data_IF_855650125610
#
_entry.id   IF_855650125610
#
_cell.length_a   1.000
_cell.length_b   1.000
_cell.length_c   1.000
_cell.angle_alpha   90.00
_cell.angle_beta   90.00
_cell.angle_gamma   90.00
#
_symmetry.space_group_name_H-M   'P 1'
#
loop_
_entity.id
_entity.type
_entity.pdbx_description
1 polymer ?
#
# COMPACT_ATOMS: atom_id res chain seq x y z
N UNK A 1 -14.80 -70.46 13.20
CA UNK A 1 -15.46 -70.42 11.76
C UNK A 1 -15.21 -71.36 11.18
N UNK A 2 -16.06 -72.22 10.21
CA UNK A 2 -15.71 -73.52 9.42
C UNK A 2 -14.69 -72.88 8.27
N UNK A 3 -13.87 -73.42 7.46
CA UNK A 3 -12.70 -73.56 7.11
C UNK A 3 -13.21 -73.95 5.70
N UNK A 4 -13.75 -72.64 4.48
CA UNK A 4 -14.34 -73.00 3.28
C UNK A 4 -12.92 -73.45 2.27
N UNK A 5 -12.85 -74.06 1.70
CA UNK A 5 -11.74 -74.70 0.66
C UNK A 5 -11.58 -73.83 -0.11
N UNK A 6 -9.94 -73.42 -0.75
CA UNK A 6 -9.72 -72.82 -1.89
C UNK A 6 -10.18 -72.71 -2.78
N UNK A 7 -11.52 -71.52 -3.40
CA UNK A 7 -11.75 -71.82 -4.47
C UNK A 7 -13.41 -71.67 -4.56
N UNK A 8 -14.05 -72.19 -3.37
CA UNK A 8 -15.46 -72.28 -3.30
C UNK A 8 -16.32 -71.26 -3.33
N UNK A 9 -17.35 -70.96 -3.61
CA UNK A 9 -17.91 -70.08 -3.37
C UNK A 9 -19.35 -69.96 -2.72
N UNK A 10 -19.69 -69.49 -2.12
CA UNK A 10 -20.82 -69.27 -1.34
C UNK A 10 -21.84 -68.80 -1.80
N UNK A 11 -22.70 -69.59 -2.56
CA UNK A 11 -24.21 -69.24 -3.06
C UNK A 11 -25.45 -69.09 -2.08
N UNK A 12 -25.80 -68.28 -1.94
CA UNK A 12 -27.40 -68.27 -1.39
C UNK A 12 -28.52 -68.67 -2.47
N UNK A 13 -28.77 -69.89 -1.87
CA UNK A 13 -30.75 -70.16 -2.57
C UNK A 13 -31.61 -69.06 -2.30
N UNK A 14 -32.06 -68.68 -3.26
CA UNK A 14 -33.29 -67.82 -2.96
C UNK A 14 -34.63 -68.48 -2.64
N UNK A 15 -34.46 -69.39 -2.90
CA UNK A 15 -36.05 -70.17 -2.49
C UNK A 15 -35.70 -71.01 -0.71
N UNK A 16 -34.70 -70.83 -0.26
CA UNK A 16 -34.58 -71.41 1.15
C UNK A 16 -34.12 -70.20 2.05
N UNK A 17 -33.40 -69.06 1.18
CA UNK A 17 -31.90 -68.16 2.10
C UNK A 17 -31.20 -68.86 2.87
N UNK A 18 -30.67 -70.38 3.14
CA UNK A 18 -29.53 -70.81 2.70
C UNK A 18 -28.67 -70.87 2.07
N UNK A 19 -27.17 -70.45 2.67
CA UNK A 19 -26.33 -70.67 1.75
C UNK A 19 -25.54 -72.22 1.86
N UNK A 20 -25.00 -72.00 0.49
CA UNK A 20 -24.73 -73.59 0.29
C UNK A 20 -23.10 -73.05 -0.51
N UNK A 21 -22.43 -74.19 0.52
CA UNK A 21 -20.82 -73.99 -0.55
C UNK A 21 -20.56 -74.99 -2.14
N UNK A 22 -20.95 -73.87 -2.91
CA UNK A 22 -20.14 -74.74 -4.07
C UNK A 22 -19.07 -74.92 -4.60
N UNK A 23 -18.44 -76.19 -4.59
CA UNK A 23 -17.30 -76.31 -4.95
C UNK A 23 -16.65 -76.65 -6.31
N UNK A 24 -15.60 -75.92 -6.66
CA UNK A 24 -15.38 -75.73 -8.33
C UNK A 24 -15.31 -77.57 -8.93
N UNK A 25 -15.90 -77.75 -9.77
CA UNK A 25 -15.90 -79.29 -10.63
C UNK A 25 -15.88 -78.51 -11.38
N UNK A 26 -14.74 -79.71 -12.45
CA UNK A 26 -14.42 -79.67 -13.83
C UNK A 26 -15.91 -78.98 -14.84
N UNK A 27 -17.24 -79.03 -14.45
CA UNK A 27 -18.51 -79.23 -15.20
C UNK A 27 -19.07 -77.61 -14.61
N UNK A 28 -18.47 -77.66 -13.97
CA UNK A 28 -18.65 -75.46 -13.54
C UNK A 28 -17.79 -74.48 -13.97
N UNK A 29 -16.39 -74.93 -14.34
CA UNK A 29 -15.58 -74.14 -14.50
C UNK A 29 -16.06 -72.99 -15.37
N UNK A 30 -16.58 -73.44 -16.36
CA UNK A 30 -16.98 -72.20 -17.50
C UNK A 30 -18.18 -71.11 -16.86
N UNK A 31 -18.79 -71.61 -16.45
CA UNK A 31 -19.96 -70.51 -15.40
C UNK A 31 -18.93 -69.68 -14.09
N UNK A 32 -18.09 -70.45 -13.38
CA UNK A 32 -17.49 -69.46 -12.86
C UNK A 32 -16.74 -68.30 -13.13
N UNK A 33 -15.80 -68.73 -14.53
CA UNK A 33 -15.07 -67.55 -14.92
C UNK A 33 -15.83 -66.31 -15.81
N UNK A 34 -17.38 -66.87 -16.43
CA UNK A 34 -17.97 -65.59 -16.73
C UNK A 34 -18.40 -64.78 -15.86
N UNK A 35 -19.11 -65.67 -14.21
CA UNK A 35 -19.48 -64.82 -13.22
C UNK A 35 -18.10 -64.04 -12.84
N UNK A 36 -16.75 -64.26 -12.47
CA UNK A 36 -15.62 -63.59 -12.30
C UNK A 36 -15.73 -62.13 -12.91
N UNK A 37 -15.67 -62.53 -14.36
CA UNK A 37 -15.69 -61.13 -15.19
C UNK A 37 -16.48 -60.43 -15.45
N UNK A 38 -17.65 -61.13 -15.03
CA UNK A 38 -18.92 -59.72 -15.13
C UNK A 38 -18.61 -59.37 -13.43
N UNK A 39 -18.25 -59.60 -12.47
CA UNK A 39 -18.30 -59.03 -11.52
C UNK A 39 -16.90 -58.21 -11.69
N UNK A 40 -15.56 -58.68 -12.31
CA UNK A 40 -14.82 -57.12 -12.82
C UNK A 40 -15.70 -56.54 -13.25
N UNK A 41 -16.46 -56.44 -14.64
CA UNK A 41 -16.68 -55.61 -15.21
C UNK A 41 -17.64 -54.25 -13.69
N UNK A 42 -18.37 -55.06 -13.44
CA UNK A 42 -19.42 -54.21 -12.49
C UNK A 42 -18.32 -53.45 -11.24
N UNK A 43 -17.14 -53.92 -10.98
CA UNK A 43 -16.64 -53.63 -10.47
C UNK A 43 -15.81 -51.86 -10.91
N UNK A 44 -15.23 -52.20 -11.73
CA UNK A 44 -14.83 -51.12 -12.78
C UNK A 44 -16.16 -50.13 -13.82
N UNK A 45 -16.93 -50.81 -13.27
CA UNK A 45 -18.24 -49.24 -13.34
C UNK A 45 -18.68 -48.98 -12.29
N UNK A 46 -18.23 -49.33 -11.11
CA UNK A 46 -18.62 -48.83 -9.85
C UNK A 46 -17.38 -47.84 -9.33
N UNK A 47 -16.23 -47.93 -10.00
CA UNK A 47 -15.06 -46.90 -9.85
C UNK A 47 -15.16 -46.10 -10.40
N UNK A 48 -15.67 -46.34 -11.98
CA UNK A 48 -15.86 -45.18 -13.00
C UNK A 48 -16.75 -44.43 -12.29
N UNK A 49 -18.04 -45.14 -11.82
CA UNK A 49 -19.30 -43.97 -11.56
C UNK A 49 -18.53 -43.11 -10.29
N UNK A 50 -17.82 -44.26 -9.12
CA UNK A 50 -17.31 -42.79 -8.23
C UNK A 50 -16.86 -42.03 -8.37
N UNK A 51 -15.31 -42.18 -9.65
CA UNK A 51 -14.33 -41.10 -10.03
C UNK A 51 -15.17 -40.14 -10.46
N UNK A 52 -16.53 -40.32 -11.30
CA UNK A 52 -17.57 -39.41 -11.77
C UNK A 52 -17.75 -38.73 -10.84
N UNK A 53 -18.57 -39.20 -9.95
CA UNK A 53 -19.18 -38.73 -9.01
C UNK A 53 -18.05 -37.83 -7.84
N UNK A 54 -17.29 -38.27 -7.75
CA UNK A 54 -15.63 -37.37 -7.30
C UNK A 54 -16.05 -36.37 -8.31
N UNK A 55 -15.69 -36.07 -9.45
CA UNK A 55 -15.41 -34.92 -10.05
C UNK A 55 -16.88 -33.70 -10.07
N UNK A 56 -18.07 -34.35 -9.90
CA UNK A 56 -19.13 -33.74 -9.97
C UNK A 56 -19.34 -33.26 -8.86
N UNK A 57 -18.77 -33.47 -7.65
CA UNK A 57 -18.99 -33.23 -6.07
C UNK A 57 -17.96 -32.08 -6.11
N UNK A 58 -16.85 -31.92 -6.67
CA UNK A 58 -16.21 -30.53 -6.34
C UNK A 58 -16.96 -29.65 -7.53
N UNK A 59 -17.99 -28.88 -7.16
CA UNK A 59 -18.49 -27.60 -7.46
C UNK A 59 -17.04 -26.68 -7.53
N UNK A 60 -16.91 -26.01 -8.43
CA UNK A 60 -15.89 -25.06 -8.99
C UNK A 60 -15.95 -24.15 -7.87
N UNK A 61 -15.25 -23.84 -6.84
CA UNK A 61 -15.61 -22.70 -5.75
C UNK A 61 -16.25 -21.63 -7.04
N UNK A 62 -17.00 -20.76 -5.60
CA UNK A 62 -17.48 -19.86 -6.45
C UNK A 62 -16.29 -18.57 -6.96
N UNK A 63 -15.88 -18.56 -8.90
CA UNK A 63 -15.27 -17.15 -9.00
C UNK A 63 -14.72 -16.24 -8.27
N UNK A 64 -14.02 -15.81 -7.62
CA UNK A 64 -13.99 -15.15 -6.24
C UNK A 64 -13.61 -13.77 -7.13
N UNK A 65 -14.51 -13.20 -7.65
CA UNK A 65 -14.72 -11.98 -8.50
C UNK A 65 -13.71 -10.86 -8.01
N UNK A 66 -12.08 -10.37 -7.31
CA UNK A 66 -11.82 -9.45 -6.49
C UNK A 66 -12.41 -8.04 -7.28
N UNK A 67 -12.54 -7.21 -6.12
CA UNK A 67 -13.16 -6.42 -5.99
C UNK A 67 -13.20 -5.02 -7.02
N UNK A 68 -13.58 -4.97 -7.75
CA UNK A 68 -13.18 -3.82 -9.02
C UNK A 68 -12.33 -2.68 -8.37
N UNK A 69 -11.01 -2.38 -8.80
CA UNK A 69 -10.10 -1.02 -8.78
C UNK A 69 -10.99 -0.07 -8.49
N UNK A 70 -10.91 0.53 -7.14
CA UNK A 70 -12.09 1.86 -7.24
C UNK A 70 -11.73 2.80 -8.36
N UNK A 71 -12.74 3.46 -8.89
CA UNK A 71 -12.48 4.38 -9.81
C UNK A 71 -12.13 5.77 -9.36
N UNK A 72 -12.00 6.02 -7.92
CA UNK A 72 -11.42 6.80 -7.20
C UNK A 72 -9.88 6.81 -7.12
N UNK A 73 -8.86 5.52 -7.33
CA UNK A 73 -7.50 5.67 -7.75
C UNK A 73 -6.95 6.16 -8.70
N UNK A 74 -6.27 7.57 -7.98
CA UNK A 74 -5.48 8.57 -8.69
C UNK A 74 -3.79 7.60 -8.95
N UNK A 75 -3.49 7.40 -9.51
CA UNK A 75 -2.16 7.56 -10.00
C UNK A 75 -1.42 9.09 -9.93
N UNK A 76 -0.31 9.30 -9.11
CA UNK A 76 0.60 10.74 -9.42
C UNK A 76 0.97 10.36 -10.36
N UNK A 77 0.67 11.66 -11.41
CA UNK A 77 1.53 12.03 -12.37
C UNK A 77 3.50 12.03 -11.94
N UNK A 78 4.10 11.60 -12.97
CA UNK A 78 5.54 11.53 -12.93
C UNK A 78 6.14 12.74 -12.69
N UNK A 79 6.08 13.73 -13.63
CA UNK A 79 5.84 15.22 -13.41
C UNK A 79 6.09 15.89 -12.27
N UNK A 80 4.82 15.32 -11.47
CA UNK A 80 4.24 16.03 -10.29
C UNK A 80 4.82 15.86 -9.50
N UNK A 81 5.43 14.07 -9.26
CA UNK A 81 6.32 13.74 -8.02
C UNK A 81 7.64 14.34 -8.42
N UNK A 82 8.47 14.44 -9.65
CA UNK A 82 10.17 14.80 -10.01
C UNK A 82 9.97 16.26 -9.08
N UNK A 83 9.01 17.09 -9.28
CA UNK A 83 8.73 18.57 -9.15
C UNK A 83 8.64 18.55 -7.16
N UNK A 84 7.88 17.95 -6.57
CA UNK A 84 7.52 17.36 -5.33
C UNK A 84 9.02 17.09 -4.53
N UNK A 85 9.62 16.07 -5.16
CA UNK A 85 10.92 15.34 -5.21
C UNK A 85 12.43 16.57 -4.78
N UNK A 86 12.10 17.72 -6.16
CA UNK A 86 13.00 18.58 -6.55
C UNK A 86 13.26 19.29 -5.56
N UNK A 87 11.93 19.67 -4.85
CA UNK A 87 11.83 20.94 -3.69
C UNK A 87 12.19 20.50 -2.18
N UNK A 88 11.54 19.35 -2.07
CA UNK A 88 11.76 18.68 -0.71
C UNK A 88 12.97 19.16 -0.11
N UNK A 89 15.04 18.96 -0.39
CA UNK A 89 15.91 19.84 -0.47
C UNK A 89 15.74 20.71 0.00
N UNK A 90 15.31 21.51 -1.09
CA UNK A 90 15.26 23.02 -1.30
C UNK A 90 14.25 23.87 0.14
N UNK A 91 13.54 23.34 0.06
CA UNK A 91 12.32 23.90 1.55
C UNK A 91 13.25 23.20 2.92
N UNK A 92 13.77 21.92 3.22
CA UNK A 92 14.57 21.58 4.46
C UNK A 92 15.75 22.74 4.38
N UNK A 93 16.65 23.51 3.19
CA UNK A 93 17.63 24.37 2.94
C UNK A 93 17.22 25.38 3.62
N UNK A 94 16.18 25.77 3.63
CA UNK A 94 15.88 27.21 3.08
C UNK A 94 15.14 27.48 4.89
N UNK A 95 14.62 26.28 5.85
CA UNK A 95 13.59 25.99 6.83
C UNK A 95 15.48 26.47 7.49
N UNK A 96 16.23 25.29 7.44
CA UNK A 96 17.97 25.24 8.15
C UNK A 96 18.60 26.64 8.21
N UNK A 97 18.58 27.21 7.00
CA UNK A 97 18.80 28.25 6.98
C UNK A 97 18.60 29.85 7.46
N UNK A 98 17.16 29.49 7.74
CA UNK A 98 16.18 30.81 8.57
C UNK A 98 16.40 30.88 9.77
N UNK A 99 16.60 29.59 10.33
CA UNK A 99 16.60 29.07 12.04
C UNK A 99 17.35 30.35 12.67
N UNK A 100 18.89 30.83 12.41
CA UNK A 100 19.26 32.09 13.21
C UNK A 100 18.48 33.08 13.15
N UNK A 101 17.69 33.80 12.24
CA UNK A 101 16.68 34.88 11.71
C UNK A 101 15.46 34.47 12.99
N UNK A 102 15.02 33.53 12.54
CA UNK A 102 13.63 33.42 13.77
C UNK A 102 14.41 33.78 14.97
N UNK A 103 15.63 32.41 15.49
CA UNK A 103 15.93 32.58 17.14
C UNK A 103 16.35 34.12 17.68
N UNK A 104 16.47 34.95 16.83
CA UNK A 104 16.91 36.46 16.46
C UNK A 104 15.55 37.13 16.65
N UNK A 105 14.45 36.85 15.98
CA UNK A 105 13.30 37.91 16.23
C UNK A 105 12.03 37.21 17.30
N UNK A 106 12.75 35.97 17.37
CA UNK A 106 12.12 35.33 19.41
C UNK A 106 12.84 36.44 20.22
N UNK A 107 14.09 36.30 20.14
CA UNK A 107 14.90 37.32 21.12
C UNK A 107 14.26 38.84 21.02
N UNK A 108 13.96 39.19 19.99
CA UNK A 108 14.00 40.81 19.99
C UNK A 108 12.46 40.91 20.01
N UNK A 109 11.48 40.02 19.98
CA UNK A 109 10.20 40.26 20.74
C UNK A 109 9.94 39.91 22.36
N UNK A 110 11.09 39.46 22.84
CA UNK A 110 11.05 39.50 24.41
C UNK A 110 11.36 40.50 24.77
N UNK A 111 12.99 41.08 24.10
CA UNK A 111 13.21 42.26 24.25
C UNK A 111 12.10 43.64 24.41
N UNK A 112 10.55 43.17 23.67
CA UNK A 112 10.05 44.36 23.47
C UNK A 112 8.92 44.45 24.49
N UNK A 113 9.03 43.28 24.66
CA UNK A 113 7.95 42.71 25.95
C UNK A 113 8.69 43.18 27.00
N UNK A 114 9.99 43.42 27.59
CA UNK A 114 10.71 44.12 28.19
C UNK A 114 11.06 45.47 28.22
N UNK A 115 10.39 46.29 27.44
CA UNK A 115 10.83 47.39 27.11
C UNK A 115 12.16 47.70 26.61
N UNK A 116 12.72 47.23 25.80
CA UNK A 116 14.16 47.24 25.71
C UNK A 116 14.40 47.64 24.44
N UNK A 117 15.05 48.38 23.74
CA UNK A 117 15.66 48.81 22.46
C UNK A 117 15.56 47.64 21.45
N UNK A 118 14.66 47.81 20.49
CA UNK A 118 14.71 46.79 19.63
C UNK A 118 15.02 46.90 18.17
N UNK A 119 16.11 46.28 17.09
CA UNK A 119 17.18 46.50 16.27
C UNK A 119 15.89 46.53 14.69
N UNK A 120 14.90 46.11 14.98
CA UNK A 120 13.99 45.96 14.04
C UNK A 120 12.77 46.18 14.28
N UNK A 121 11.84 46.99 12.86
CA UNK A 121 10.40 47.28 13.13
C UNK A 121 9.42 46.05 13.24
N UNK A 122 8.31 45.97 14.54
CA UNK A 122 7.50 45.60 14.58
C UNK A 122 6.86 44.54 13.15
N UNK A 123 6.64 45.24 12.07
CA UNK A 123 6.09 45.09 11.21
C UNK A 123 6.45 44.06 10.25
N UNK A 124 8.17 44.34 10.01
CA UNK A 124 8.98 43.32 9.54
C UNK A 124 8.90 42.26 9.98
N UNK A 125 9.37 42.58 11.56
CA UNK A 125 9.19 40.43 12.67
C UNK A 125 8.09 40.19 12.27
N UNK A 126 7.10 40.62 12.03
CA UNK A 126 5.29 39.72 12.21
C UNK A 126 5.51 39.26 10.56
N UNK A 127 6.00 39.96 9.58
CA UNK A 127 5.53 39.38 8.10
C UNK A 127 6.68 38.53 8.01
N UNK A 128 7.89 38.14 8.37
CA UNK A 128 9.10 37.40 8.54
C UNK A 128 8.70 36.51 9.04
N UNK A 129 7.98 36.57 10.23
CA UNK A 129 7.32 35.19 10.72
C UNK A 129 6.48 34.22 10.16
N UNK A 130 5.02 35.57 10.00
CA UNK A 130 4.03 34.43 9.26
C UNK A 130 4.69 33.69 7.89
N UNK A 131 5.76 33.93 7.41
CA UNK A 131 5.85 33.07 6.17
C UNK A 131 6.91 32.19 6.86
N UNK A 132 7.55 32.47 7.58
CA UNK A 132 8.52 31.61 7.89
C UNK A 132 7.61 29.95 8.53
N UNK A 133 6.65 30.49 9.58
CA UNK A 133 5.70 29.55 9.70
C UNK A 133 5.23 28.81 8.71
N UNK A 134 4.84 29.86 8.07
CA UNK A 134 3.99 28.96 6.41
C UNK A 134 5.43 27.53 5.79
N UNK A 135 6.53 28.02 5.87
CA UNK A 135 7.73 27.02 5.24
C UNK A 135 7.95 26.03 6.27
N UNK A 136 8.04 26.05 7.44
CA UNK A 136 8.21 25.19 8.55
C UNK A 136 6.91 24.76 8.50
N UNK A 137 5.76 25.00 8.50
CA UNK A 137 4.43 23.77 8.19
C UNK A 137 4.33 22.99 6.67
N UNK A 138 4.68 23.76 5.82
CA UNK A 138 5.31 22.90 4.43
C UNK A 138 6.20 21.95 4.65
N UNK A 139 7.38 22.40 5.35
CA UNK A 139 8.29 21.18 5.27
C UNK A 139 8.61 19.96 6.53
N UNK A 140 8.07 20.06 7.56
CA UNK A 140 7.81 19.48 8.42
C UNK A 140 6.29 18.23 8.51
N UNK A 141 5.77 18.72 7.19
CA UNK A 141 4.25 17.85 6.59
C UNK A 141 4.93 17.06 5.17
N UNK A 142 5.87 16.65 5.00
CA UNK A 142 6.08 15.61 3.83
C UNK A 142 4.83 15.72 2.90
N UNK A 143 3.70 15.16 3.86
CA UNK A 143 2.42 14.60 3.69
C UNK A 143 1.26 15.68 3.01
N UNK A 144 2.02 17.01 3.96
CA UNK A 144 0.84 18.57 3.12
C UNK A 144 1.91 18.85 2.13
N UNK A 145 3.01 18.89 1.88
CA UNK A 145 4.18 19.06 0.62
C UNK A 145 3.27 18.15 -0.87
N UNK A 146 2.92 16.97 -0.73
CA UNK A 146 2.38 16.04 -1.30
C UNK A 146 0.82 16.86 -2.34
N UNK A 147 0.19 16.52 -0.59
CA UNK A 147 -1.15 17.16 -0.74
C UNK A 147 -1.17 18.56 -1.09
N UNK A 148 -0.50 19.22 -0.61
CA UNK A 148 -0.61 21.43 -1.32
C UNK A 148 -0.09 21.09 -2.86
N UNK A 149 0.75 20.56 -3.10
CA UNK A 149 1.49 20.22 -4.56
C UNK A 149 0.56 19.78 -5.19
N UNK A 150 -0.59 19.04 -5.30
CA UNK A 150 -1.16 18.37 -6.27
C UNK A 150 -2.15 19.88 -6.20
N UNK A 151 -2.47 20.41 -5.48
CA UNK A 151 -3.54 21.78 -6.32
C UNK A 151 -2.92 23.07 -6.85
N UNK A 152 -1.65 23.33 -6.77
CA UNK A 152 -0.50 24.14 -6.98
C UNK A 152 -0.56 24.51 -8.87
N UNK A 153 -1.00 25.16 -9.09
CA UNK A 153 -0.76 25.21 -10.65
C UNK A 153 1.12 25.52 -11.46
N UNK A 154 0.88 25.55 -12.22
CA UNK A 154 2.59 25.32 -13.09
C UNK A 154 3.13 27.12 -12.18
N UNK A 155 2.01 27.97 -12.42
CA UNK A 155 2.63 29.48 -12.02
C UNK A 155 2.93 29.36 -10.23
N UNK A 156 1.95 28.82 -9.71
CA UNK A 156 2.23 28.43 -7.88
C UNK A 156 4.11 27.92 -7.56
N UNK A 157 4.12 26.63 -8.38
CA UNK A 157 5.12 26.07 -8.83
C UNK A 157 6.09 27.06 -9.17
N UNK A 158 6.64 27.69 -10.43
CA UNK A 158 7.28 28.30 -10.27
C UNK A 158 7.68 29.37 -9.28
N UNK A 159 6.58 30.22 -8.85
CA UNK A 159 7.08 30.84 -7.84
C UNK A 159 7.48 30.69 -6.59
N UNK A 160 7.03 29.38 -5.90
CA UNK A 160 7.32 29.14 -5.04
C UNK A 160 9.12 28.75 -4.86
N UNK A 161 9.17 27.77 -6.46
CA UNK A 161 10.62 27.52 -6.76
C UNK A 161 11.94 29.24 -6.74
N UNK A 162 11.19 30.19 -7.20
CA UNK A 162 11.63 31.16 -7.67
C UNK A 162 11.84 31.99 -6.04
N UNK A 163 10.88 32.15 -4.87
CA UNK A 163 11.34 32.13 -3.91
C UNK A 163 12.25 32.05 -2.97
N UNK A 164 12.12 30.58 -2.87
CA UNK A 164 13.46 29.74 -2.09
C UNK A 164 14.90 30.26 -3.13
N UNK A 165 14.76 30.66 -3.92
CA UNK A 165 16.47 30.61 -4.81
C UNK A 165 16.68 31.92 -4.67
N UNK A 166 15.44 32.68 -4.56
CA UNK A 166 15.97 34.39 -3.57
C UNK A 166 16.15 34.47 -2.59
N UNK A 167 15.54 33.84 -1.83
CA UNK A 167 16.00 33.55 0.29
C UNK A 167 17.60 32.71 -0.23
N UNK A 168 17.90 32.15 -0.98
CA UNK A 168 19.01 31.29 -0.75
C UNK A 168 19.79 32.25 -1.65
N UNK A 169 19.65 33.48 -2.20
CA UNK A 169 20.57 34.43 -2.24
C UNK A 169 21.09 35.40 -1.41
N UNK A 170 20.01 35.10 -0.50
CA UNK A 170 20.56 36.56 0.24
C UNK A 170 21.96 36.56 0.92
N UNK A 171 23.08 37.15 1.65
CA UNK A 171 24.11 36.98 2.25
C UNK A 171 23.61 37.00 3.95
N UNK A 172 24.11 35.88 4.21
CA UNK A 172 24.06 35.96 6.53
C UNK A 172 25.52 36.00 6.73
N UNK A 173 26.21 36.48 5.60
CA UNK A 173 27.45 36.84 6.31
C UNK A 173 27.37 37.78 7.39
N UNK A 174 28.45 37.33 8.60
CA UNK A 174 28.37 38.37 9.20
C UNK A 174 26.80 38.85 10.02
N UNK A 175 26.27 37.91 10.09
CA UNK A 175 24.63 38.19 10.35
C UNK A 175 24.43 38.34 11.62
N UNK A 176 25.56 38.75 13.04
CA UNK A 176 25.65 39.41 14.36
C UNK A 176 25.11 41.06 13.25
N UNK A 177 26.20 41.53 12.56
CA UNK A 177 26.34 42.92 12.59
C UNK A 177 24.79 43.37 11.47
N UNK A 178 24.85 42.65 10.86
CA UNK A 178 24.16 42.82 9.93
C UNK A 178 22.38 42.75 9.99
N UNK A 179 22.05 42.25 11.08
CA UNK A 179 20.71 41.85 10.91
C UNK A 179 19.70 42.50 10.92
N UNK A 180 19.29 43.44 11.05
CA UNK A 180 17.96 44.47 10.14
C UNK A 180 18.27 44.65 9.04
N UNK A 181 19.51 44.49 8.29
CA UNK A 181 20.03 44.44 6.97
C UNK A 181 19.55 43.23 6.21
N UNK A 182 19.64 41.88 7.05
CA UNK A 182 19.30 40.87 6.17
C UNK A 182 17.83 40.79 6.58
N UNK A 183 17.11 41.17 7.42
CA UNK A 183 16.00 41.16 7.48
C UNK A 183 15.19 42.43 6.61
N UNK A 184 15.72 43.29 6.44
CA UNK A 184 15.27 43.91 5.47
C UNK A 184 15.37 43.54 3.65
N UNK A 185 16.14 43.48 3.74
CA UNK A 185 16.81 42.65 2.42
C UNK A 185 15.39 41.05 2.16
N UNK A 186 15.42 40.45 2.99
CA UNK A 186 14.00 39.29 2.77
C UNK A 186 13.09 39.75 2.92
N UNK A 187 12.49 41.04 3.96
CA UNK A 187 11.41 41.59 3.77
C UNK A 187 10.93 42.30 2.58
N UNK A 188 11.85 42.85 1.39
CA UNK A 188 11.67 43.03 0.40
C UNK A 188 11.88 42.88 -0.92
N UNK A 189 12.54 41.23 -0.34
CA UNK A 189 11.50 39.68 -1.57
C UNK A 189 10.16 39.99 -1.73
N UNK A 190 9.76 40.31 -0.94
CA UNK A 190 8.01 40.54 -0.97
C UNK A 190 7.78 38.84 -1.41
N UNK A 191 7.61 37.98 -0.44
CA UNK A 191 7.69 36.59 -0.82
C UNK A 191 6.27 36.46 -0.67
N UNK A 192 5.88 35.51 -1.45
CA UNK A 192 4.43 34.56 -1.80
C UNK A 192 4.49 33.48 -2.16
N UNK A 193 3.70 32.81 -0.14
CA UNK A 193 4.58 31.07 -0.65
C UNK A 193 2.63 30.93 -0.72
N UNK A 194 1.97 29.93 -1.65
CA UNK A 194 1.26 29.28 -1.72
C UNK A 194 0.08 28.74 -0.48
#
# INVERSE_FOLDING_TARGET
MPKIPQGAVLAMDKSTGLYEVIKPSKANRAKFKKRSELAFYHQEERETLSLLSYRISVLPEPIHIPPPIPNTLKFRKTKLLCRIEELKPNLLATTIRLQPIVAKLSAEAEQQRLGLPISISPEIGIRLWDWYQKLDELDELEEKLDTIGHTLTNAQWRRLSGSLKQIGGVSFVNLSERFSEVCKELYDLNIKLP
#
